data_IF_167203969451
#
_entry.id   IF_167203969451
#
_cell.length_a   1.000
_cell.length_b   1.000
_cell.length_c   1.000
_cell.angle_alpha   90.00
_cell.angle_beta   90.00
_cell.angle_gamma   90.00
#
_symmetry.space_group_name_H-M   'P 1'
#
loop_
_entity.id
_entity.type
_entity.pdbx_description
1 polymer ?
#
# COMPACT_ATOMS: atom_id res chain seq x y z
N UNK A 1 80.80 43.85 -0.05
CA UNK A 1 80.59 42.25 0.72
C UNK A 1 78.63 42.94 0.82
N UNK A 2 78.16 43.02 -0.39
CA UNK A 2 76.74 43.14 -0.53
C UNK A 2 75.97 42.12 -1.31
N UNK A 3 76.72 41.15 -2.16
CA UNK A 3 75.74 39.95 -2.49
C UNK A 3 75.39 38.90 -2.22
N UNK A 4 75.89 38.90 -0.93
CA UNK A 4 75.33 37.25 0.43
C UNK A 4 74.60 37.34 0.86
N UNK A 5 73.93 38.81 0.76
CA UNK A 5 72.87 39.00 1.72
C UNK A 5 71.49 38.61 0.86
N UNK A 6 71.51 38.51 -0.57
CA UNK A 6 70.47 38.61 -1.54
C UNK A 6 70.04 36.84 -1.86
N UNK A 7 71.66 36.12 -1.80
CA UNK A 7 71.26 35.28 -1.98
C UNK A 7 70.20 34.03 -0.64
N UNK A 8 71.03 34.51 0.24
CA UNK A 8 70.17 34.35 1.56
C UNK A 8 68.59 33.97 1.76
N UNK A 9 68.10 35.36 1.66
CA UNK A 9 67.15 35.15 1.36
C UNK A 9 66.00 34.86 -0.35
N UNK A 10 66.58 34.44 -1.10
CA UNK A 10 66.24 33.63 -2.27
C UNK A 10 66.44 32.18 -1.89
N UNK A 11 66.97 31.56 -1.16
CA UNK A 11 67.03 30.55 -0.79
C UNK A 11 66.23 29.80 0.51
N UNK A 12 65.57 30.89 1.16
CA UNK A 12 64.96 31.16 2.79
C UNK A 12 63.15 30.47 1.57
N UNK A 13 63.18 32.09 0.96
CA UNK A 13 62.14 31.77 0.51
C UNK A 13 61.41 30.45 -0.81
N UNK A 14 62.39 30.34 -1.49
CA UNK A 14 62.88 28.73 -2.42
C UNK A 14 62.25 27.30 -1.01
N UNK A 15 62.98 27.52 -0.11
CA UNK A 15 62.24 26.53 1.06
C UNK A 15 61.18 26.48 1.34
N UNK A 16 61.21 27.52 2.20
CA UNK A 16 59.47 27.95 2.09
C UNK A 16 58.24 27.63 1.42
N UNK A 17 58.45 28.05 -0.13
CA UNK A 17 57.48 27.38 -1.15
C UNK A 17 58.00 25.74 -1.53
N UNK A 18 59.25 24.99 -1.23
CA UNK A 18 58.83 23.35 -1.47
C UNK A 18 58.14 23.28 0.15
N UNK A 19 58.30 23.66 1.13
CA UNK A 19 58.09 23.23 2.73
C UNK A 19 56.29 23.11 2.75
N UNK A 20 55.39 24.46 2.05
CA UNK A 20 54.36 24.44 1.24
C UNK A 20 53.59 23.40 0.56
N UNK A 21 54.28 23.62 -0.32
CA UNK A 21 54.29 22.16 -1.61
C UNK A 21 54.11 20.82 -1.02
N UNK A 22 55.23 20.43 -0.37
CA UNK A 22 54.96 19.30 0.34
C UNK A 22 53.99 19.06 1.53
N UNK A 23 53.57 19.92 2.21
CA UNK A 23 52.21 20.30 2.76
C UNK A 23 51.01 19.85 2.04
N UNK A 24 50.89 20.72 1.25
CA UNK A 24 49.94 20.03 -0.06
C UNK A 24 50.09 18.64 0.07
N UNK A 25 50.87 17.99 -0.51
CA UNK A 25 51.10 16.98 -1.45
C UNK A 25 50.75 15.92 -0.44
N UNK A 26 50.89 15.96 1.06
CA UNK A 26 50.36 15.02 2.53
C UNK A 26 49.10 15.35 2.33
N UNK A 27 48.41 16.31 2.54
CA UNK A 27 46.99 17.46 3.10
C UNK A 27 46.46 16.14 1.65
N UNK A 28 46.52 15.89 -0.10
CA UNK A 28 46.21 15.31 -1.00
C UNK A 28 45.97 13.68 -0.75
N UNK A 29 47.72 13.22 0.04
CA UNK A 29 47.40 12.26 -0.25
C UNK A 29 46.40 11.17 0.61
N UNK A 30 46.19 12.19 2.03
CA UNK A 30 44.93 11.91 2.81
C UNK A 30 43.97 11.99 2.10
N UNK A 31 43.42 12.67 1.54
CA UNK A 31 42.31 12.57 0.86
C UNK A 31 42.22 11.59 -0.37
N UNK A 32 43.28 11.51 -0.56
CA UNK A 32 42.99 10.45 -1.41
C UNK A 32 42.73 8.95 -1.42
N UNK A 33 43.81 8.72 0.36
CA UNK A 33 43.46 7.56 1.05
C UNK A 33 41.89 7.30 1.37
N UNK A 34 41.37 8.33 1.66
CA UNK A 34 39.63 8.44 2.05
C UNK A 34 39.00 8.33 1.22
N UNK A 35 39.28 8.82 -0.29
CA UNK A 35 38.36 8.55 -1.65
C UNK A 35 38.59 7.25 -1.70
N UNK A 36 39.22 6.59 -2.17
CA UNK A 36 40.06 5.26 -2.17
C UNK A 36 39.23 4.07 -0.90
N UNK A 37 39.17 4.57 0.19
CA UNK A 37 38.65 3.58 1.06
C UNK A 37 36.81 3.68 1.02
N UNK A 38 36.48 5.13 0.32
CA UNK A 38 34.83 5.13 0.16
C UNK A 38 34.35 4.79 -0.91
N UNK A 39 35.34 4.79 -1.63
CA UNK A 39 35.09 3.70 -3.35
C UNK A 39 35.21 2.29 -2.95
N UNK A 40 35.79 1.63 -2.02
CA UNK A 40 36.34 0.43 -1.78
C UNK A 40 34.65 0.16 -0.95
N UNK A 41 34.11 0.90 -0.40
CA UNK A 41 32.81 0.60 0.86
C UNK A 41 31.45 0.53 -0.42
N UNK A 42 31.74 1.58 -1.37
CA UNK A 42 30.36 1.62 -1.70
C UNK A 42 30.56 0.22 -3.71
N UNK A 43 31.86 -0.28 -3.35
CA UNK A 43 32.02 -1.40 -4.51
C UNK A 43 31.35 -2.70 -3.67
N UNK A 44 31.80 -2.80 -2.55
CA UNK A 44 31.13 -4.03 -1.53
C UNK A 44 29.44 -3.74 -1.45
N UNK A 45 29.26 -2.21 -1.60
CA UNK A 45 27.20 -2.39 -1.23
C UNK A 45 27.16 -2.84 -2.46
N UNK A 46 27.43 -2.55 -3.50
CA UNK A 46 27.19 -2.78 -4.95
C UNK A 46 26.68 -3.75 -5.05
N UNK A 47 27.94 -4.76 -4.61
CA UNK A 47 27.95 -6.04 -5.01
C UNK A 47 26.67 -7.12 -4.13
N UNK A 48 26.85 -6.61 -2.55
CA UNK A 48 25.81 -7.04 -1.84
C UNK A 48 24.34 -6.33 -2.47
N UNK A 49 23.82 -5.46 -2.90
CA UNK A 49 22.51 -4.94 -3.42
C UNK A 49 22.23 -6.17 -5.10
N UNK A 50 23.43 -6.08 -5.66
CA UNK A 50 23.22 -6.90 -6.78
C UNK A 50 22.79 -8.47 -6.44
N UNK A 51 23.55 -9.31 -5.54
CA UNK A 51 23.29 -10.32 -4.63
C UNK A 51 21.96 -10.44 -4.12
N UNK A 52 21.52 -9.29 -3.75
CA UNK A 52 19.96 -8.95 -2.82
C UNK A 52 19.03 -9.31 -4.55
N UNK A 53 19.58 -8.04 -4.98
CA UNK A 53 18.55 -8.08 -6.36
C UNK A 53 18.32 -9.89 -7.22
N UNK A 54 19.41 -10.45 -7.62
CA UNK A 54 19.53 -12.06 -8.08
C UNK A 54 18.49 -12.27 -7.29
N UNK A 55 18.60 -12.80 -5.99
CA UNK A 55 17.44 -13.25 -4.85
C UNK A 55 16.77 -13.01 -5.39
N UNK A 56 16.17 -12.19 -5.25
CA UNK A 56 14.45 -11.29 -5.25
C UNK A 56 14.17 -11.13 -6.67
N UNK A 57 14.85 -11.59 -7.94
CA UNK A 57 14.17 -11.51 -9.02
C UNK A 57 14.19 -13.18 -8.81
N UNK A 58 14.91 -14.50 -8.35
CA UNK A 58 14.63 -16.11 -8.28
C UNK A 58 13.31 -16.07 -7.67
N UNK A 59 13.18 -15.50 -6.76
CA UNK A 59 12.14 -15.66 -5.88
C UNK A 59 10.72 -15.53 -6.28
N UNK A 60 10.70 -13.88 -7.22
CA UNK A 60 9.99 -13.99 -8.32
C UNK A 60 9.61 -14.72 -9.14
N UNK A 61 10.25 -15.27 -9.74
CA UNK A 61 10.37 -16.26 -10.68
C UNK A 61 9.42 -17.63 -10.13
N UNK A 62 10.05 -18.21 -9.07
CA UNK A 62 9.34 -19.42 -8.21
C UNK A 62 8.02 -18.83 -7.64
N UNK A 63 7.57 -17.85 -7.60
CA UNK A 63 5.96 -17.05 -7.11
C UNK A 63 5.24 -17.44 -8.31
N UNK A 64 5.48 -16.76 -9.52
CA UNK A 64 5.28 -16.74 -10.51
C UNK A 64 5.02 -18.28 -11.30
N UNK A 65 5.90 -19.44 -10.33
CA UNK A 65 5.60 -20.92 -11.11
C UNK A 65 4.73 -21.29 -10.41
N UNK A 66 4.85 -20.90 -9.10
CA UNK A 66 3.67 -21.58 -8.09
C UNK A 66 2.20 -21.33 -8.89
N UNK A 67 2.05 -19.57 -8.93
CA UNK A 67 0.83 -18.99 -9.34
C UNK A 67 0.02 -20.04 -10.62
N UNK A 68 1.18 -20.30 -11.30
CA UNK A 68 0.72 -21.02 -12.76
C UNK A 68 0.03 -21.98 -12.25
N UNK A 69 0.48 -22.95 -11.35
CA UNK A 69 0.30 -24.35 -11.29
C UNK A 69 -0.85 -24.41 -10.10
N UNK A 70 -1.38 -23.25 -9.82
CA UNK A 70 -2.53 -22.57 -8.69
C UNK A 70 -3.64 -22.43 -9.57
N UNK A 71 -3.04 -21.82 -10.75
CA UNK A 71 -4.29 -21.63 -11.31
C UNK A 71 -4.73 -22.72 -12.61
N UNK A 72 -3.57 -23.22 -12.83
CA UNK A 72 -4.21 -25.00 -13.68
C UNK A 72 -5.03 -25.68 -12.88
N UNK A 73 -4.79 -25.81 -11.72
CA UNK A 73 -5.61 -26.51 -10.96
C UNK A 73 -6.82 -26.00 -10.66
N UNK A 74 -7.14 -24.74 -10.24
CA UNK A 74 -8.48 -24.00 -10.42
C UNK A 74 -8.82 -24.09 -11.56
N UNK A 75 -8.68 -24.23 -12.96
CA UNK A 75 -9.51 -24.46 -13.55
C UNK A 75 -9.78 -26.02 -13.95
N UNK A 76 -8.78 -27.16 -14.09
CA UNK A 76 -9.08 -28.39 -13.80
C UNK A 76 -10.72 -28.51 -12.69
N UNK A 77 -10.06 -27.98 -12.05
CA UNK A 77 -11.39 -27.88 -10.29
C UNK A 77 -12.71 -27.49 -10.81
N UNK A 78 -12.95 -26.10 -12.02
CA UNK A 78 -13.72 -25.54 -12.89
C UNK A 78 -14.51 -26.77 -13.77
N UNK A 79 -13.56 -27.15 -14.27
CA UNK A 79 -14.30 -28.01 -14.93
C UNK A 79 -15.13 -29.20 -14.97
N UNK A 80 -14.21 -29.81 -13.42
CA UNK A 80 -14.75 -30.60 -12.42
C UNK A 80 -16.20 -30.52 -12.21
N UNK A 81 -16.01 -29.48 -11.73
CA UNK A 81 -17.92 -28.54 -10.81
C UNK A 81 -18.58 -28.58 -11.94
N UNK A 82 -18.53 -28.10 -13.16
CA UNK A 82 -19.50 -28.36 -14.75
C UNK A 82 -19.18 -29.07 -14.72
N UNK A 83 -19.18 -30.68 -14.80
CA UNK A 83 -18.74 -31.98 -15.36
C UNK A 83 -20.14 -32.69 -14.00
N UNK A 84 -20.08 -32.28 -13.11
CA UNK A 84 -20.50 -32.41 -12.04
C UNK A 84 -22.20 -31.95 -11.54
N UNK A 85 -22.03 -30.54 -12.23
CA UNK A 85 -23.93 -30.11 -12.14
C UNK A 85 -24.13 -30.52 -13.34
N UNK A 86 -23.45 -30.97 -14.54
CA UNK A 86 -24.47 -31.50 -15.33
C UNK A 86 -25.12 -33.18 -15.36
N UNK A 87 -24.25 -33.54 -14.26
CA UNK A 87 -24.45 -34.72 -13.77
C UNK A 87 -25.60 -34.83 -12.89
N UNK A 88 -25.86 -33.35 -12.20
CA UNK A 88 -26.60 -33.06 -11.12
C UNK A 88 -28.08 -32.91 -11.70
N UNK A 89 -27.84 -32.28 -12.38
CA UNK A 89 -29.36 -32.19 -13.64
C UNK A 89 -29.83 -33.52 -14.40
N UNK A 90 -28.55 -34.48 -14.66
CA UNK A 90 -29.22 -35.26 -15.32
C UNK A 90 -30.03 -36.58 -14.40
N UNK A 91 -29.55 -36.42 -13.05
CA UNK A 91 -30.13 -36.89 -12.21
C UNK A 91 -31.60 -36.47 -11.63
N UNK A 92 -31.63 -35.26 -11.12
CA UNK A 92 -32.82 -34.48 -11.09
C UNK A 92 -33.82 -34.84 -12.03
N UNK A 93 -33.52 -34.68 -13.02
CA UNK A 93 -34.39 -35.07 -14.50
C UNK A 93 -35.38 -36.25 -14.15
N UNK A 94 -34.00 -37.56 -13.78
CA UNK A 94 -34.65 -39.13 -13.68
C UNK A 94 -35.18 -39.33 -12.28
N UNK A 95 -35.18 -38.02 -11.31
CA UNK A 95 -35.53 -38.70 -10.03
C UNK A 95 -37.08 -37.71 -10.48
N UNK A 96 -37.23 -36.55 -10.95
CA UNK A 96 -38.51 -36.01 -11.65
C UNK A 96 -39.63 -37.03 -11.97
N UNK A 97 -38.89 -37.50 -12.91
CA UNK A 97 -39.59 -38.65 -14.01
C UNK A 97 -39.95 -40.27 -12.73
N UNK A 98 -39.03 -40.21 -12.01
CA UNK A 98 -39.44 -41.58 -11.46
C UNK A 98 -40.67 -40.96 -10.25
N UNK A 99 -40.86 -39.98 -9.75
CA UNK A 99 -41.53 -39.07 -8.64
C UNK A 99 -43.25 -39.59 -9.49
N UNK A 100 -43.19 -38.98 -10.54
CA UNK A 100 -43.78 -38.94 -11.01
C UNK A 100 -44.86 -40.40 -11.95
N UNK A 101 -43.74 -41.09 -12.20
CA UNK A 101 -43.90 -42.70 -12.36
C UNK A 101 -44.80 -43.16 -11.34
N UNK A 102 -43.88 -42.72 -9.79
CA UNK A 102 -44.64 -43.43 -8.43
C UNK A 102 -46.32 -43.04 -8.44
N UNK A 103 -46.08 -41.71 -8.77
CA UNK A 103 -47.82 -41.22 -8.43
C UNK A 103 -48.49 -41.83 -9.09
N UNK A 104 -48.25 -41.82 -10.39
CA UNK A 104 -49.10 -42.45 -11.41
C UNK A 104 -49.79 -44.11 -11.28
N UNK A 105 -48.74 -44.89 -10.68
CA UNK A 105 -48.46 -46.42 -10.29
C UNK A 105 -49.67 -46.13 -9.04
N UNK A 106 -49.41 -45.39 -7.38
CA UNK A 106 -50.34 -45.31 -6.83
C UNK A 106 -51.81 -45.19 -7.11
N UNK A 107 -51.96 -44.16 -8.01
CA UNK A 107 -53.19 -43.99 -9.18
C UNK A 107 -53.47 -45.00 -9.72
N UNK A 108 -53.49 -45.81 -10.14
CA UNK A 108 -53.32 -47.10 -10.46
C UNK A 108 -53.85 -47.95 -10.12
N UNK A 109 -53.02 -48.53 -8.75
CA UNK A 109 -53.30 -49.01 -7.45
C UNK A 109 -54.30 -48.67 -6.59
N UNK A 110 -54.82 -47.93 -6.46
CA UNK A 110 -55.99 -46.85 -5.89
C UNK A 110 -57.44 -47.65 -6.79
N UNK A 111 -57.00 -47.51 -7.84
CA UNK A 111 -58.12 -48.30 -8.64
C UNK A 111 -58.33 -49.59 -8.26
N UNK A 112 -57.86 -50.14 -8.31
CA UNK A 112 -57.64 -52.20 -7.61
C UNK A 112 -57.86 -52.03 -6.28
N UNK A 113 -58.07 -51.15 -5.56
CA UNK A 113 -58.32 -51.00 -3.89
C UNK A 113 -59.57 -50.89 -3.88
N UNK A 114 -60.56 -50.33 -4.78
CA UNK A 114 -62.25 -50.01 -5.12
C UNK A 114 -63.04 -51.19 -4.96
N UNK A 115 -62.37 -52.65 -5.68
CA UNK A 115 -63.33 -53.96 -5.75
C UNK A 115 -62.90 -54.88 -4.79
N UNK A 116 -62.68 -54.35 -3.57
CA UNK A 116 -62.57 -55.19 -2.29
C UNK A 116 -62.85 -54.66 -0.81
N UNK A 117 -64.03 -54.35 -0.24
CA UNK A 117 -64.49 -54.80 0.87
C UNK A 117 -65.24 -55.91 1.31
N UNK A 118 -65.26 -56.63 2.88
CA UNK A 118 -64.65 -55.99 3.63
C UNK A 118 -63.83 -57.63 4.77
N UNK A 119 -63.19 -56.99 5.20
CA UNK A 119 -62.84 -57.56 6.89
C UNK A 119 -61.94 -56.54 7.27
N UNK A 120 -62.21 -55.78 8.51
CA UNK A 120 -61.76 -54.79 9.19
C UNK A 120 -60.60 -55.37 10.81
N UNK A 121 -59.35 -54.44 10.92
CA UNK A 121 -59.60 -54.60 11.95
C UNK A 121 -58.64 -53.20 12.60
N UNK A 122 -59.20 -52.87 13.69
CA UNK A 122 -58.82 -51.40 13.90
C UNK A 122 -57.32 -51.39 14.34
N UNK A 123 -56.21 -50.32 14.10
CA UNK A 123 -55.59 -49.71 15.28
C UNK A 123 -54.82 -48.53 14.92
N UNK A 124 -55.10 -47.38 15.37
CA UNK A 124 -55.04 -46.40 16.23
C UNK A 124 -53.70 -45.87 15.35
N UNK A 125 -54.02 -44.37 15.45
CA UNK A 125 -53.51 -43.38 15.57
C UNK A 125 -51.89 -42.73 15.23
N UNK A 126 -51.58 -41.60 14.70
CA UNK A 126 -51.09 -40.35 15.28
C UNK A 126 -51.44 -39.29 14.18
N UNK A 127 -51.72 -38.38 14.96
CA UNK A 127 -52.35 -36.87 14.12
C UNK A 127 -51.49 -36.30 14.25
N UNK A 128 -51.71 -35.45 12.70
CA UNK A 128 -51.12 -33.97 12.53
C UNK A 128 -50.14 -33.15 12.74
N UNK A 129 -49.45 -32.34 11.51
CA UNK A 129 -49.97 -31.12 11.27
C UNK A 129 -48.93 -30.03 10.62
N UNK A 130 -49.38 -29.92 9.08
CA UNK A 130 -48.76 -29.11 8.15
C UNK A 130 -49.71 -27.58 8.48
N UNK A 131 -49.06 -26.86 8.86
CA UNK A 131 -49.84 -25.10 8.13
C UNK A 131 -49.03 -24.63 7.82
N UNK A 132 -49.51 -24.43 6.17
CA UNK A 132 -48.71 -22.84 5.93
C UNK A 132 -50.27 -21.86 5.65
N UNK A 133 -49.90 -20.70 5.61
CA UNK A 133 -51.37 -19.67 5.43
C UNK A 133 -50.37 -18.40 5.48
N UNK A 134 -50.34 -18.32 4.26
CA UNK A 134 -50.14 -16.64 3.82
C UNK A 134 -51.56 -15.77 4.07
N UNK A 135 -51.28 -14.83 4.64
CA UNK A 135 -52.21 -13.45 4.23
C UNK A 135 -52.00 -12.09 4.72
N UNK A 136 -52.21 -11.05 4.28
CA UNK A 136 -51.88 -9.48 4.47
C UNK A 136 -53.06 -9.18 4.91
N UNK A 137 -53.39 -7.70 5.27
CA UNK A 137 -52.32 -6.89 5.94
C UNK A 137 -53.13 -5.69 7.03
N UNK A 138 -52.20 -5.19 7.84
CA UNK A 138 -53.13 -4.05 8.44
C UNK A 138 -52.12 -3.26 9.43
N UNK A 139 -51.75 -2.49 8.83
CA UNK A 139 -50.82 -1.40 9.82
C UNK A 139 -51.95 -0.54 10.41
N UNK A 140 -52.12 0.82 11.05
CA UNK A 140 -50.87 1.10 11.75
C UNK A 140 -51.06 1.42 13.63
N UNK A 141 -50.25 1.79 14.37
CA UNK A 141 -50.56 2.38 15.48
C UNK A 141 -49.05 2.36 16.59
N UNK A 142 -48.15 2.92 16.30
CA UNK A 142 -48.02 3.65 17.56
C UNK A 142 -47.22 3.09 18.56
N UNK A 143 -45.68 3.44 18.84
CA UNK A 143 -45.11 3.36 20.20
C UNK A 143 -43.60 4.06 19.63
N UNK A 144 -43.29 5.55 20.25
CA UNK A 144 -42.86 6.13 20.07
C UNK A 144 -41.91 6.59 21.37
N UNK A 145 -40.40 6.92 21.65
CA UNK A 145 -39.51 7.34 22.89
C UNK A 145 -39.17 6.10 23.11
N UNK A 146 -37.44 6.08 24.00
CA UNK A 146 -37.12 7.19 24.31
C UNK A 146 -35.62 6.86 24.24
N UNK A 147 -34.73 7.38 23.70
CA UNK A 147 -33.31 8.31 23.75
C UNK A 147 -33.45 9.12 25.11
N UNK A 148 -31.91 8.50 25.57
CA UNK A 148 -31.94 9.20 27.15
C UNK A 148 -30.19 9.42 27.18
N UNK A 149 -29.55 10.74 26.77
CA UNK A 149 -28.62 10.97 26.99
C UNK A 149 -28.15 11.16 28.62
N UNK A 150 -26.88 11.18 29.02
CA UNK A 150 -25.82 11.55 29.60
C UNK A 150 -26.41 12.46 30.90
N UNK A 151 -25.08 11.83 31.68
CA UNK A 151 -24.65 12.38 32.92
C UNK A 151 -24.93 11.99 34.09
N UNK A 152 -24.26 12.08 35.50
CA UNK A 152 -23.75 12.16 36.51
C UNK A 152 -22.48 12.65 37.08
N UNK A 153 -22.17 14.46 37.42
CA UNK A 153 -21.09 14.77 37.74
C UNK A 153 -21.04 14.79 39.27
N UNK A 154 -19.87 14.42 39.83
CA UNK A 154 -19.24 14.34 41.31
C UNK A 154 -17.45 14.36 41.27
N UNK A 155 -17.04 15.43 42.52
CA UNK A 155 -16.20 16.38 42.20
C UNK A 155 -14.71 15.63 42.61
N UNK A 156 -13.89 16.27 42.57
CA UNK A 156 -12.33 16.07 43.24
C UNK A 156 -11.29 16.62 42.41
N UNK A 157 -10.36 17.64 43.00
CA UNK A 157 -9.47 18.67 42.26
C UNK A 157 -8.51 18.26 42.09
N UNK A 158 -8.14 17.83 40.49
CA UNK A 158 -6.61 18.31 40.31
C UNK A 158 -6.38 18.58 38.77
N UNK A 159 -6.14 20.22 39.13
CA UNK A 159 -5.90 20.79 37.53
C UNK A 159 -4.22 19.92 37.25
N UNK A 160 -4.35 18.42 36.60
CA UNK A 160 -3.38 18.67 35.80
C UNK A 160 -3.86 18.01 34.56
N UNK A 161 -3.43 19.17 33.58
CA UNK A 161 -3.97 18.55 32.01
C UNK A 161 -4.07 17.64 31.87
N UNK A 162 -5.01 16.61 31.63
CA UNK A 162 -5.80 15.63 31.17
C UNK A 162 -5.27 15.79 29.34
N UNK A 163 -3.77 15.80 29.18
CA UNK A 163 -2.94 15.34 27.68
C UNK A 163 -3.72 13.80 27.73
N UNK A 164 -4.59 13.91 26.89
CA UNK A 164 -5.04 12.50 26.36
C UNK A 164 -3.61 11.38 25.61
N UNK A 165 -3.98 10.19 26.51
CA UNK A 165 -2.65 9.60 25.36
C UNK A 165 -2.49 9.19 23.76
N UNK A 166 -3.42 9.63 23.65
CA UNK A 166 -3.84 10.18 21.85
C UNK A 166 -3.10 11.37 21.89
N UNK A 167 -3.08 12.31 22.40
CA UNK A 167 -2.44 13.76 22.23
C UNK A 167 -0.68 13.49 22.56
N UNK A 168 -0.28 12.36 23.72
CA UNK A 168 1.29 11.98 23.65
C UNK A 168 2.17 11.60 22.48
N UNK A 169 0.71 10.63 21.97
CA UNK A 169 1.39 9.47 20.67
C UNK A 169 1.26 10.43 19.68
N UNK A 170 0.30 11.80 19.14
CA UNK A 170 0.56 12.32 17.95
C UNK A 170 1.81 13.44 18.20
N UNK A 171 1.67 13.78 19.29
CA UNK A 171 2.97 14.64 19.49
C UNK A 171 4.74 13.66 19.14
N UNK A 172 4.58 12.73 19.76
CA UNK A 172 5.74 11.67 19.37
C UNK A 172 5.51 11.52 17.73
N UNK A 173 4.58 11.18 16.90
CA UNK A 173 4.36 11.20 15.80
C UNK A 173 5.28 12.41 15.00
N UNK A 174 5.04 13.56 15.25
CA UNK A 174 4.79 14.75 14.81
C UNK A 174 6.18 14.97 15.33
N UNK A 175 6.93 14.75 16.00
CA UNK A 175 8.37 15.02 16.38
C UNK A 175 9.56 13.45 15.36
N UNK A 176 8.62 12.37 15.16
CA UNK A 176 9.43 11.84 14.45
C UNK A 176 9.49 12.43 13.04
N UNK A 177 8.35 12.92 12.44
CA UNK A 177 8.53 13.65 11.40
C UNK A 177 9.24 14.66 11.16
N UNK A 178 9.27 15.22 11.80
CA UNK A 178 10.39 16.17 11.83
C UNK A 178 12.07 15.84 11.86
N UNK A 179 12.25 15.14 12.99
CA UNK A 179 13.10 13.94 13.10
C UNK A 179 13.89 13.27 11.84
N UNK A 180 12.47 12.88 11.35
CA UNK A 180 12.66 12.16 9.82
C UNK A 180 13.59 13.00 8.68
N UNK A 181 12.54 14.18 8.50
CA UNK A 181 12.71 15.10 7.51
C UNK A 181 13.99 15.90 7.57
N UNK A 182 15.01 15.98 8.79
CA UNK A 182 16.27 16.27 8.66
C UNK A 182 17.36 15.37 8.43
N UNK A 183 16.89 14.09 8.64
CA UNK A 183 17.85 13.05 8.36
C UNK A 183 17.87 11.99 7.13
N UNK A 184 16.11 12.09 6.67
CA UNK A 184 16.30 11.14 5.31
C UNK A 184 16.74 11.94 4.48
N UNK A 185 17.35 11.00 3.56
CA UNK A 185 18.19 11.75 1.91
C UNK A 185 17.64 10.91 1.11
N UNK A 186 16.64 9.72 1.37
CA UNK A 186 16.29 8.88 0.30
C UNK A 186 17.26 7.81 0.20
N UNK A 187 16.55 6.52 -0.48
CA UNK A 187 17.19 5.29 -0.28
C UNK A 187 17.12 4.03 0.41
N UNK A 188 16.16 5.06 1.64
CA UNK A 188 16.46 4.42 2.90
C UNK A 188 15.09 3.02 3.01
N UNK A 189 14.64 2.06 3.86
CA UNK A 189 13.39 1.58 3.93
C UNK A 189 12.67 2.34 4.47
N UNK A 190 13.16 2.74 5.65
CA UNK A 190 11.56 3.96 6.05
C UNK A 190 12.03 5.32 6.32
N UNK A 191 10.97 5.79 5.83
CA UNK A 191 11.54 7.70 5.65
C UNK A 191 10.35 8.56 5.62
N UNK A 192 10.40 9.49 5.19
CA UNK A 192 9.18 10.57 4.77
C UNK A 192 8.62 10.38 3.44
N UNK A 193 7.21 10.39 3.53
CA UNK A 193 6.54 10.51 2.23
C UNK A 193 5.88 12.10 2.57
N UNK A 194 5.97 12.30 1.14
CA UNK A 194 4.76 13.97 1.03
C UNK A 194 3.51 12.82 -0.12
N UNK A 195 2.68 13.08 0.95
CA UNK A 195 1.51 12.82 0.63
C UNK A 195 0.59 13.78 -0.63
N UNK A 196 0.67 12.67 -1.84
CA UNK A 196 0.27 13.43 -2.91
C UNK A 196 0.95 13.92 -3.92
N UNK A 197 2.49 13.43 -3.18
CA UNK A 197 3.38 12.97 -4.31
C UNK A 197 3.56 12.11 -5.39
N UNK A 198 4.04 12.59 -6.30
CA UNK A 198 4.06 11.43 -8.13
C UNK A 198 5.06 10.59 -7.47
N UNK A 199 5.12 9.54 -8.06
CA UNK A 199 6.39 8.53 -8.09
C UNK A 199 6.60 8.50 -9.59
N UNK A 200 7.84 9.37 -9.73
CA UNK A 200 8.55 9.24 -10.86
C UNK A 200 8.78 8.35 -11.66
N UNK A 201 9.28 7.57 -11.26
CA UNK A 201 9.78 5.81 -11.86
C UNK A 201 8.31 5.30 -12.76
N UNK A 202 7.14 5.67 -12.03
CA UNK A 202 5.57 4.92 -12.84
C UNK A 202 5.82 5.90 -14.40
N UNK A 203 6.51 7.30 -13.98
CA UNK A 203 6.09 8.16 -15.40
C UNK A 203 7.08 7.80 -16.34
N UNK A 204 8.46 7.42 -15.50
CA UNK A 204 9.43 6.78 -16.80
C UNK A 204 9.44 5.34 -17.31
N UNK A 205 8.62 4.24 -16.38
CA UNK A 205 8.14 3.26 -17.24
C UNK A 205 6.60 3.57 -18.32
N UNK A 206 6.31 4.54 -18.28
CA UNK A 206 4.99 5.17 -18.80
C UNK A 206 5.49 5.46 -20.13
N UNK A 207 6.76 6.41 -20.24
CA UNK A 207 7.27 6.77 -21.54
C UNK A 207 7.88 5.79 -22.00
N UNK A 208 8.71 4.45 -21.23
CA UNK A 208 9.60 3.57 -21.94
C UNK A 208 8.67 2.32 -22.90
N UNK A 209 7.20 2.63 -22.52
CA UNK A 209 6.37 1.66 -23.16
C UNK A 209 6.24 2.56 -25.00
N UNK A 210 6.67 3.69 -24.82
CA UNK A 210 5.89 4.69 -25.97
C UNK A 210 7.08 5.31 -27.05
N UNK A 211 7.95 5.20 -25.94
CA UNK A 211 9.08 6.42 -26.98
C UNK A 211 10.38 5.48 -26.67
N UNK A 212 11.40 5.87 -27.98
CA UNK A 212 12.66 5.19 -27.63
C UNK A 212 13.55 5.53 -26.21
N UNK A 213 14.96 4.87 -25.86
CA UNK A 213 15.13 5.28 -24.81
C UNK A 213 15.98 6.38 -24.39
N UNK A 214 16.26 6.99 -25.87
CA UNK A 214 17.38 8.49 -25.47
C UNK A 214 16.33 9.29 -25.55
N UNK A 215 14.89 9.50 -25.62
CA UNK A 215 14.07 10.53 -25.71
C UNK A 215 13.56 10.39 -24.47
N UNK A 216 12.87 9.24 -23.57
CA UNK A 216 12.63 8.77 -22.34
C UNK A 216 12.61 9.64 -21.04
N UNK A 217 13.94 10.31 -21.06
CA UNK A 217 14.58 11.45 -19.81
C UNK A 217 14.04 12.28 -19.81
N UNK A 218 13.98 13.08 -21.03
CA UNK A 218 13.52 14.53 -20.83
C UNK A 218 12.09 14.14 -21.18
N UNK A 219 11.18 13.29 -21.85
CA UNK A 219 9.70 12.99 -22.24
C UNK A 219 9.27 12.73 -20.64
N UNK A 220 9.67 12.01 -19.75
CA UNK A 220 9.59 11.28 -18.23
C UNK A 220 9.00 12.39 -17.59
N UNK A 221 10.44 13.07 -17.43
CA UNK A 221 10.04 14.42 -16.78
C UNK A 221 9.24 15.43 -16.77
N UNK A 222 8.90 15.84 -18.19
CA UNK A 222 8.32 16.68 -18.44
C UNK A 222 6.48 16.24 -17.99
N UNK A 223 6.04 14.49 -18.33
CA UNK A 223 4.97 14.20 -17.82
C UNK A 223 5.14 14.24 -16.49
N UNK A 224 5.46 13.73 -15.63
CA UNK A 224 5.81 13.60 -14.36
C UNK A 224 5.90 15.11 -13.83
N UNK A 225 6.83 15.85 -13.90
CA UNK A 225 6.00 17.54 -13.35
C UNK A 225 4.91 18.35 -14.18
N UNK A 226 4.40 18.05 -15.27
CA UNK A 226 3.28 18.86 -15.67
C UNK A 226 2.22 18.22 -15.21
N UNK A 227 2.28 16.95 -14.53
CA UNK A 227 0.96 16.52 -13.30
C UNK A 227 1.26 16.88 -12.22
N UNK A 228 2.48 17.09 -11.57
CA UNK A 228 2.70 17.33 -10.17
C UNK A 228 1.82 18.85 -9.93
N UNK A 229 2.01 19.63 -11.78
CA UNK A 229 1.52 20.99 -11.33
C UNK A 229 0.43 20.68 -11.94
N UNK A 230 -0.41 20.09 -12.27
CA UNK A 230 -1.65 19.56 -12.03
C UNK A 230 -2.31 19.17 -11.10
N UNK A 231 -1.52 18.63 -9.95
CA UNK A 231 -2.22 18.31 -8.59
C UNK A 231 -2.40 19.47 -7.83
N UNK A 232 -1.50 20.39 -7.74
CA UNK A 232 -1.46 21.80 -7.41
C UNK A 232 -2.08 22.22 -7.70
N UNK A 233 -2.80 22.64 -9.14
CA UNK A 233 -4.04 23.17 -9.67
C UNK A 233 -5.44 23.01 -8.79
N UNK A 234 -5.85 24.02 -7.49
CA UNK A 234 -7.19 24.68 -6.79
C UNK A 234 -7.97 24.53 -7.86
N UNK A 235 -8.03 24.91 -9.45
CA UNK A 235 -9.33 25.31 -10.50
C UNK A 235 -9.43 23.10 -10.78
N UNK A 236 -8.62 22.36 -11.09
CA UNK A 236 -8.66 21.21 -10.71
C UNK A 236 -9.60 20.56 -9.54
N UNK A 237 -10.50 19.87 -9.82
CA UNK A 237 -11.13 18.92 -8.54
C UNK A 237 -11.59 18.31 -9.18
N UNK A 238 -10.75 17.30 -9.34
CA UNK A 238 -11.76 15.47 -10.39
C UNK A 238 -12.38 14.96 -9.49
N UNK A 239 -13.31 14.99 -8.74
CA UNK A 239 -14.69 14.31 -7.58
C UNK A 239 -15.59 14.38 -7.76
N UNK A 240 -16.23 13.30 -7.73
CA UNK A 240 -18.04 13.32 -7.63
C UNK A 240 -18.51 12.58 -6.57
N UNK A 241 -19.21 13.30 -6.08
CA UNK A 241 -20.49 12.53 -4.94
C UNK A 241 -21.32 11.38 -5.78
N UNK A 242 -21.14 10.90 -5.03
CA UNK A 242 -21.96 9.59 -5.17
C UNK A 242 -22.71 9.10 -3.89
N UNK A 243 -23.95 8.88 -3.92
CA UNK A 243 -24.92 7.89 -2.53
C UNK A 243 -24.55 6.60 -2.61
N UNK A 244 -24.33 6.55 -1.36
CA UNK A 244 -24.42 4.74 -0.77
C UNK A 244 -24.83 4.99 0.37
N UNK A 245 -25.78 3.91 0.50
CA UNK A 245 -27.08 3.86 1.31
C UNK A 245 -27.42 5.45 2.04
N UNK A 246 -27.82 6.06 1.43
CA UNK A 246 -28.05 7.42 1.83
C UNK A 246 -27.60 8.30 2.11
N UNK A 247 -25.71 8.39 2.30
CA UNK A 247 -25.03 8.46 2.79
C UNK A 247 -23.99 8.95 2.00
N UNK A 248 -23.81 10.33 1.52
CA UNK A 248 -23.15 11.30 0.10
C UNK A 248 -21.62 10.98 0.29
N UNK A 249 -20.80 9.79 -0.72
CA UNK A 249 -19.39 9.70 -0.44
C UNK A 249 -18.70 10.73 -1.81
N UNK A 250 -17.71 11.15 -1.92
CA UNK A 250 -17.17 11.98 -2.80
C UNK A 250 -15.47 10.78 -3.45
N UNK A 251 -15.88 10.21 -4.31
CA UNK A 251 -14.98 9.36 -4.66
C UNK A 251 -14.26 10.04 -5.88
N UNK A 252 -12.95 9.52 -6.37
CA UNK A 252 -12.72 10.25 -7.82
C UNK A 252 -13.19 10.07 -9.04
N UNK A 253 -13.57 11.01 -10.02
CA UNK A 253 -14.23 11.19 -11.27
C UNK A 253 -13.36 10.38 -12.24
N UNK A 254 -13.66 9.08 -12.42
CA UNK A 254 -12.73 8.35 -13.27
C UNK A 254 -13.04 8.78 -14.88
N UNK A 255 -14.18 9.59 -15.14
CA UNK A 255 -14.40 10.11 -16.31
C UNK A 255 -14.33 11.08 -16.52
N UNK A 256 -12.93 12.05 -15.70
CA UNK A 256 -12.34 12.97 -15.59
C UNK A 256 -11.65 13.06 -17.26
N UNK A 257 -11.50 14.23 -17.56
CA UNK A 257 -11.20 14.11 -19.26
C UNK A 257 -9.68 14.49 -18.83
N UNK A 258 -9.19 14.88 -18.24
CA UNK A 258 -7.62 14.62 -17.84
C UNK A 258 -6.85 13.49 -18.01
N UNK A 259 -7.79 13.13 -16.66
CA UNK A 259 -7.25 11.59 -16.19
C UNK A 259 -7.35 10.69 -17.41
N UNK A 260 -9.17 9.92 -18.10
CA UNK A 260 -8.67 9.47 -19.53
C UNK A 260 -7.80 9.79 -20.56
N UNK A 261 -7.41 11.10 -20.81
CA UNK A 261 -6.23 11.31 -21.44
C UNK A 261 -5.18 10.75 -21.23
N UNK A 262 -4.47 10.92 -19.46
CA UNK A 262 -3.84 10.24 -18.84
C UNK A 262 -3.56 8.84 -19.63
N UNK A 263 -5.13 8.39 -19.21
CA UNK A 263 -4.90 6.70 -19.06
C UNK A 263 -4.82 6.19 -20.68
N UNK A 264 -5.07 6.93 -21.64
CA UNK A 264 -5.13 6.85 -23.09
C UNK A 264 -3.76 6.56 -23.23
N UNK A 265 -2.75 8.17 -23.31
CA UNK A 265 -1.69 8.33 -24.56
C UNK A 265 -0.75 7.46 -23.11
N UNK A 266 -1.07 7.27 -21.82
CA UNK A 266 0.34 6.84 -20.63
C UNK A 266 0.44 5.29 -20.36
N UNK A 267 -0.92 4.75 -20.19
CA UNK A 267 -1.53 3.68 -19.94
C UNK A 267 -1.83 3.80 -18.33
N UNK A 268 -2.65 2.78 -18.24
CA UNK A 268 -3.10 2.51 -16.78
C UNK A 268 -2.05 3.09 -15.01
N UNK A 269 -0.92 2.85 -15.39
CA UNK A 269 0.61 2.74 -14.23
C UNK A 269 -0.07 4.04 -14.14
N UNK A 270 0.47 5.47 -14.86
CA UNK A 270 0.24 6.85 -14.45
C UNK A 270 -0.72 7.68 -13.98
N UNK A 271 -2.30 6.53 -15.19
CA UNK A 271 -3.08 7.04 -14.77
C UNK A 271 -3.29 7.20 -12.97
N UNK A 272 -3.46 5.64 -12.56
CA UNK A 272 -3.36 5.17 -11.13
C UNK A 272 -2.47 5.74 -10.27
N UNK A 273 -1.35 6.12 -10.54
CA UNK A 273 -0.30 7.10 -9.95
C UNK A 273 -1.13 8.51 -9.44
N UNK A 274 -1.40 8.90 -10.47
CA UNK A 274 -2.58 9.96 -10.49
C UNK A 274 -3.74 10.00 -9.48
N UNK A 275 -4.61 9.16 -9.53
CA UNK A 275 -5.57 9.21 -8.84
C UNK A 275 -5.23 8.73 -7.36
N UNK A 276 -4.07 7.58 -6.85
CA UNK A 276 -3.74 7.41 -5.65
C UNK A 276 -3.26 8.71 -5.15
N UNK A 277 -2.38 9.70 -5.63
CA UNK A 277 -2.10 11.07 -5.38
C UNK A 277 -3.16 11.93 -4.75
N UNK A 278 -4.11 11.94 -5.68
CA UNK A 278 -5.59 12.74 -5.56
C UNK A 278 -6.45 12.10 -4.07
N UNK A 279 -6.65 11.03 -4.10
CA UNK A 279 -7.15 9.81 -2.55
C UNK A 279 -6.02 10.32 -1.43
N UNK A 280 -4.99 10.54 -1.80
CA UNK A 280 -3.55 10.54 -0.53
C UNK A 280 -4.04 12.27 -0.11
N UNK A 281 -3.89 13.27 -0.76
CA UNK A 281 -4.81 14.72 -0.79
C UNK A 281 -5.62 14.89 -0.36
N UNK A 282 -7.05 13.98 -0.09
CA UNK A 282 -8.12 13.65 0.41
C UNK A 282 -7.95 13.30 1.84
N UNK A 283 -7.61 11.90 2.29
CA UNK A 283 -7.29 11.76 3.21
C UNK A 283 -6.64 12.70 4.12
N UNK A 284 -5.61 13.45 3.68
CA UNK A 284 -4.75 13.91 4.75
C UNK A 284 -5.63 15.85 4.66
N UNK A 285 -6.43 15.87 4.27
CA UNK A 285 -7.24 17.28 3.73
C UNK A 285 -6.69 18.39 3.63
N UNK A 286 -5.68 17.74 2.36
CA UNK A 286 -4.43 19.21 1.88
C UNK A 286 -5.03 19.17 0.62
N UNK A 287 -6.08 18.29 -0.24
CA UNK A 287 -6.86 19.04 -1.20
C UNK A 287 -7.55 20.32 -1.70
N UNK A 288 -7.80 21.10 -0.75
CA UNK A 288 -8.52 22.45 -0.75
C UNK A 288 -7.39 23.36 -0.85
N UNK A 289 -6.23 22.92 0.05
CA UNK A 289 -5.33 24.48 -0.31
C UNK A 289 -4.03 23.95 -0.58
N UNK A 290 -3.90 22.47 -1.01
CA UNK A 290 -2.39 21.64 -1.98
C UNK A 290 -1.23 22.09 -0.68
N UNK A 291 -1.50 21.92 0.39
CA UNK A 291 -0.59 21.74 1.62
C UNK A 291 0.36 20.77 2.05
N UNK A 292 1.70 20.66 2.07
CA UNK A 292 2.44 19.33 1.81
C UNK A 292 2.20 19.15 3.12
N UNK A 293 2.07 17.47 3.22
CA UNK A 293 1.42 16.72 4.20
C UNK A 293 2.67 15.75 4.26
N UNK A 294 3.21 15.59 5.19
CA UNK A 294 4.18 14.43 5.28
C UNK A 294 3.92 13.26 6.05
N UNK A 295 3.89 12.19 6.17
CA UNK A 295 3.78 10.34 6.84
C UNK A 295 5.12 9.84 6.98
N UNK A 296 5.26 9.45 8.05
CA UNK A 296 6.35 8.08 8.19
C UNK A 296 5.77 7.37 7.58
N UNK A 297 6.72 7.03 6.63
CA UNK A 297 6.40 5.37 5.23
C UNK A 297 7.33 4.64 5.57
N UNK A 298 6.91 3.29 5.36
CA UNK A 298 7.78 2.03 5.63
C UNK A 298 7.62 1.71 3.56
N UNK A 299 8.99 2.56 3.07
CA UNK A 299 9.09 1.88 1.57
C UNK A 299 9.43 0.21 1.29
N UNK A 300 10.08 -0.31 2.45
CA UNK A 300 9.75 -1.67 1.88
C UNK A 300 8.64 -2.29 2.01
N UNK A 301 7.83 -2.25 2.52
CA UNK A 301 6.28 -2.49 3.11
C UNK A 301 4.95 -2.06 2.24
N UNK A 302 5.27 -0.67 1.86
CA UNK A 302 4.63 0.30 0.66
C UNK A 302 3.17 0.52 2.01
N UNK A 303 3.35 0.98 3.12
CA UNK A 303 2.80 1.06 4.23
C UNK A 303 2.94 2.71 4.53
N UNK A 304 2.28 3.11 5.29
CA UNK A 304 2.44 3.97 6.83
C UNK A 304 3.26 3.23 7.81
N UNK A 305 3.93 3.85 8.21
CA UNK A 305 5.32 3.28 9.04
C UNK A 305 4.47 3.52 10.64
N UNK A 306 5.15 2.22 11.58
CA UNK A 306 3.83 2.47 12.99
C UNK A 306 5.47 3.31 13.68
N UNK A 307 5.01 3.48 14.97
CA UNK A 307 5.76 4.36 15.42
C UNK A 307 7.20 3.40 16.23
N UNK A 308 6.71 1.77 16.64
CA UNK A 308 7.46 1.22 17.05
C UNK A 308 8.68 1.04 15.98
N UNK A 309 8.50 0.66 14.58
CA UNK A 309 9.14 0.82 13.77
C UNK A 309 10.32 2.07 13.08
N UNK A 310 9.65 3.10 13.32
CA UNK A 310 10.12 4.29 13.43
C UNK A 310 11.81 4.01 14.53
N UNK A 311 10.86 4.25 16.10
CA UNK A 311 11.80 3.93 16.88
C UNK A 311 13.07 2.78 17.08
N UNK A 312 12.49 1.80 16.69
CA UNK A 312 13.58 1.20 16.31
C UNK A 312 14.09 0.93 15.15
N UNK A 313 14.42 1.27 14.45
CA UNK A 313 15.02 2.22 13.06
C UNK A 313 16.08 3.07 13.99
N UNK A 314 15.97 4.24 14.38
CA UNK A 314 16.67 4.98 15.16
C UNK A 314 17.30 4.67 16.14
N UNK A 315 17.14 3.69 16.91
CA UNK A 315 17.63 3.06 17.61
C UNK A 315 18.90 2.17 17.27
N UNK A 316 18.77 1.71 15.85
CA UNK A 316 19.43 0.96 15.27
C UNK A 316 20.62 1.69 14.43
N UNK A 317 20.21 2.97 14.13
CA UNK A 317 21.03 3.54 13.25
C UNK A 317 22.36 4.47 14.59
N UNK A 318 21.57 4.72 15.82
CA UNK A 318 22.61 5.54 16.73
C UNK A 318 23.58 4.23 17.26
N UNK A 319 23.15 2.94 17.26
CA UNK A 319 24.27 1.68 17.94
C UNK A 319 24.92 1.65 16.49
N UNK A 320 24.58 1.88 15.03
CA UNK A 320 25.88 1.71 14.28
C UNK A 320 26.59 2.52 14.07
N UNK A 321 26.16 4.07 14.66
CA UNK A 321 26.89 5.40 14.51
C UNK A 321 27.97 5.27 15.42
N UNK A 322 27.79 4.67 16.71
CA UNK A 322 28.46 4.58 18.30
C UNK A 322 29.64 3.49 17.67
N UNK A 323 29.10 2.65 16.91
CA UNK A 323 30.02 1.17 16.43
C UNK A 323 31.27 1.73 15.93
N UNK A 324 30.93 2.43 14.66
CA UNK A 324 31.76 3.31 13.73
C UNK A 324 32.51 4.19 14.34
N UNK A 325 31.97 4.85 15.39
CA UNK A 325 32.58 5.97 15.90
C UNK A 325 34.00 5.09 16.97
N UNK A 326 33.44 4.46 17.41
CA UNK A 326 34.48 2.98 18.62
C UNK A 326 35.65 2.70 17.26
N UNK A 327 35.44 1.85 16.21
CA UNK A 327 35.92 1.97 15.11
C UNK A 327 37.20 2.35 14.98
N UNK A 328 36.52 4.09 14.42
CA UNK A 328 37.32 4.98 14.06
C UNK A 328 38.98 5.37 15.10
N UNK A 329 38.20 5.56 16.30
CA UNK A 329 38.97 5.80 17.26
C UNK A 329 39.66 5.30 17.79
N UNK A 330 39.64 3.73 17.46
CA UNK A 330 40.70 2.92 17.83
C UNK A 330 41.70 2.44 16.62
N UNK A 331 41.91 2.94 15.51
CA UNK A 331 42.55 3.10 13.87
C UNK A 331 43.50 4.42 14.27
N UNK A 332 43.47 5.37 15.52
CA UNK A 332 44.48 6.55 15.27
C UNK A 332 45.16 6.44 16.68
#
# INVERSE_FOLDING_TARGET
MAETRGVGGRLAALASKVDSKIYYLKDVLVEYMDMKNVVAEIAEERERFQLEQRGNDALLEAMKEELVAANNELEAAKEEISRKNNELESVKKQLQESEARNIQAEQQSGIVVELMQPRGVKKRSVQKQKHLYQGLPGDPGELQLMEGHLSDPNAGEASGALVSKDDDLEAVREELIKGFLDIDNGGRKLGIKEMGQLNEKVFQIACLAKLPPEEVGEASYELYSSWQKQLSDLSWNPFKTITVDGNGKEIVNVDDEKLQELKRDYGEGAHKAVMNALMEMKEYNVLADRSIAYELWNYKDGRKATLRECVEYVCNQVKQLTVTKRRKSRRW
#
